data_IF_895077422876
#
_entry.id   IF_895077422876
#
_cell.length_a   1.000
_cell.length_b   1.000
_cell.length_c   1.000
_cell.angle_alpha   90.00
_cell.angle_beta   90.00
_cell.angle_gamma   90.00
#
_symmetry.space_group_name_H-M   'P 1'
#
loop_
_entity.id
_entity.type
_entity.pdbx_description
1 polymer ?
#
# COMPACT_ATOMS: atom_id res chain seq x y z
N UNK A 1 9.15 -16.56 10.01
CA UNK A 1 9.17 -17.85 9.04
C UNK A 1 8.01 -18.72 9.82
N UNK A 2 7.01 -19.66 9.29
CA UNK A 2 6.45 -20.49 9.96
C UNK A 2 6.96 -21.61 9.83
N UNK A 3 7.04 -22.44 11.15
CA UNK A 3 7.35 -23.11 11.48
C UNK A 3 7.12 -24.44 11.08
N UNK A 4 5.53 -24.68 10.46
CA UNK A 4 4.60 -25.78 10.18
C UNK A 4 5.33 -26.90 8.87
N UNK A 5 5.56 -27.77 8.72
CA UNK A 5 5.83 -28.64 7.63
C UNK A 5 5.08 -28.20 6.81
N UNK A 6 3.80 -27.78 6.69
CA UNK A 6 2.71 -27.75 5.75
C UNK A 6 3.33 -26.40 4.90
N UNK A 7 3.69 -25.28 5.74
CA UNK A 7 3.38 -24.15 4.98
C UNK A 7 5.13 -23.97 4.22
N UNK A 8 6.12 -24.90 4.90
CA UNK A 8 7.60 -25.30 3.50
C UNK A 8 6.88 -25.88 2.77
N UNK A 9 5.99 -27.01 3.04
CA UNK A 9 5.82 -27.54 1.35
C UNK A 9 5.19 -26.46 0.27
N UNK A 10 4.12 -25.53 1.23
CA UNK A 10 3.38 -24.42 0.29
C UNK A 10 4.59 -23.55 0.18
N UNK A 11 5.48 -23.67 0.68
CA UNK A 11 6.37 -22.29 0.45
C UNK A 11 7.10 -22.87 -1.15
N UNK A 12 7.75 -23.83 -0.72
CA UNK A 12 8.60 -24.82 -1.98
C UNK A 12 7.88 -25.35 -3.10
N UNK A 13 6.63 -25.23 -3.27
CA UNK A 13 6.12 -25.48 -4.47
C UNK A 13 5.18 -23.76 -5.15
N UNK A 14 4.92 -23.39 -4.34
CA UNK A 14 4.23 -22.01 -4.78
C UNK A 14 4.91 -20.70 -5.01
N UNK A 15 5.83 -19.99 -4.02
CA UNK A 15 6.83 -19.02 -3.79
C UNK A 15 7.97 -19.61 -3.39
N UNK A 16 8.89 -20.69 -3.96
CA UNK A 16 10.27 -20.54 -3.37
C UNK A 16 11.18 -19.89 -3.22
N UNK A 17 11.34 -18.78 -4.12
CA UNK A 17 11.87 -17.37 -3.80
C UNK A 17 11.24 -16.36 -3.12
N UNK A 18 10.10 -15.98 -2.78
CA UNK A 18 8.95 -15.38 -2.84
C UNK A 18 8.46 -15.05 -1.73
N UNK A 19 7.23 -14.19 -1.26
CA UNK A 19 6.32 -14.20 -0.37
C UNK A 19 5.16 -14.50 -0.71
N UNK A 20 4.48 -15.00 0.27
CA UNK A 20 3.20 -15.76 0.10
C UNK A 20 2.43 -14.51 -0.59
N UNK A 21 2.60 -13.24 -0.19
CA UNK A 21 1.77 -12.26 -1.36
C UNK A 21 2.07 -11.64 -3.03
N UNK A 22 3.42 -12.30 -3.19
CA UNK A 22 3.09 -12.18 -4.46
C UNK A 22 3.19 -13.62 -5.14
N UNK A 23 3.06 -14.29 -4.42
CA UNK A 23 2.42 -15.54 -5.13
C UNK A 23 1.22 -15.74 -5.84
N UNK A 24 1.23 -16.49 -7.13
CA UNK A 24 0.44 -17.07 -8.13
C UNK A 24 -0.28 -18.45 -8.31
N UNK A 25 -1.26 -18.32 -8.71
CA UNK A 25 -2.10 -19.67 -8.89
C UNK A 25 -1.23 -20.27 -9.92
N UNK A 26 0.02 -20.34 -10.62
CA UNK A 26 0.49 -21.05 -11.40
C UNK A 26 -0.39 -22.20 -12.43
N UNK A 27 0.34 -23.12 -12.89
CA UNK A 27 -0.03 -24.16 -13.33
C UNK A 27 -0.85 -25.55 -12.83
N UNK A 28 -2.01 -25.46 -12.48
CA UNK A 28 -2.69 -26.50 -11.55
C UNK A 28 -2.76 -26.69 -10.27
N UNK A 29 -3.23 -25.76 -9.41
CA UNK A 29 -2.90 -25.28 -8.30
C UNK A 29 -3.98 -26.20 -7.41
N UNK A 30 -3.49 -26.81 -6.20
CA UNK A 30 -4.88 -27.48 -5.28
C UNK A 30 -5.66 -26.34 -5.21
N UNK A 31 -7.15 -27.38 -4.31
CA UNK A 31 -8.18 -26.63 -3.83
C UNK A 31 -7.47 -25.84 -2.82
N UNK A 32 -7.04 -26.06 -1.60
CA UNK A 32 -6.68 -25.44 -0.01
C UNK A 32 -5.53 -24.08 -1.23
N UNK A 33 -4.48 -24.26 -1.72
CA UNK A 33 -4.19 -23.19 -2.83
C UNK A 33 -5.00 -22.09 -2.85
N UNK A 34 -5.97 -22.26 -4.00
CA UNK A 34 -6.96 -21.19 -4.37
C UNK A 34 -7.76 -20.65 -3.60
N UNK A 35 -8.26 -21.23 -2.22
CA UNK A 35 -8.30 -20.68 -1.68
C UNK A 35 -7.65 -19.50 -0.53
N UNK A 36 -6.64 -19.99 -0.69
CA UNK A 36 -5.57 -19.24 0.19
C UNK A 36 -4.84 -18.28 -0.88
N UNK A 37 -5.00 -17.88 -2.01
CA UNK A 37 -4.88 -17.36 -2.96
C UNK A 37 -5.84 -16.21 -3.20
N UNK A 38 -7.31 -16.49 -3.01
CA UNK A 38 -8.10 -16.05 -2.58
C UNK A 38 -8.51 -14.92 -1.55
N UNK A 39 -8.21 -15.58 -0.27
CA UNK A 39 -7.86 -15.24 0.72
C UNK A 39 -6.93 -13.90 1.25
N UNK A 40 -5.98 -14.19 0.27
CA UNK A 40 -4.75 -13.24 -0.16
C UNK A 40 -5.01 -11.86 -0.75
N UNK A 41 -5.60 -12.45 -1.95
CA UNK A 41 -6.52 -11.14 -2.45
C UNK A 41 -7.68 -10.13 -1.59
N UNK A 42 -8.39 -10.90 -0.63
CA UNK A 42 -9.00 -10.04 -0.21
C UNK A 42 -8.39 -8.86 1.00
N UNK A 43 -7.61 -9.69 1.63
CA UNK A 43 -6.33 -9.41 2.67
C UNK A 43 -5.80 -8.11 1.95
N UNK A 44 -4.87 -8.35 0.76
CA UNK A 44 -4.92 -7.07 0.11
C UNK A 44 -5.56 -5.97 -0.47
N UNK A 45 -6.72 -6.41 -0.77
CA UNK A 45 -7.88 -5.35 -0.95
C UNK A 45 -7.92 -4.48 0.62
N UNK A 46 -7.90 -5.36 1.79
CA UNK A 46 -8.24 -4.63 2.98
C UNK A 46 -6.85 -3.63 3.71
N UNK A 47 -5.91 -4.02 2.93
CA UNK A 47 -4.44 -3.79 3.63
C UNK A 47 -4.57 -2.13 3.35
N UNK A 48 -3.63 -1.21 4.09
CA UNK A 48 -3.50 -0.36 3.62
C UNK A 48 -1.61 0.23 3.56
N UNK A 49 -1.33 0.78 2.72
CA UNK A 49 -0.03 1.14 2.49
C UNK A 49 0.71 1.46 3.84
N UNK A 50 1.78 1.18 4.14
CA UNK A 50 2.46 2.05 5.56
C UNK A 50 3.64 3.40 3.99
N UNK A 51 3.10 4.25 4.39
CA UNK A 51 3.91 5.31 3.51
C UNK A 51 5.76 5.39 3.96
N UNK A 52 6.26 5.25 3.00
CA UNK A 52 7.96 5.21 3.70
C UNK A 52 8.52 6.52 2.44
N UNK A 53 9.18 5.99 1.15
CA UNK A 53 9.08 7.16 0.17
C UNK A 53 8.29 7.76 -0.67
N UNK A 54 7.33 6.61 -0.81
CA UNK A 54 6.00 7.05 -1.45
C UNK A 54 6.14 7.25 -3.10
N UNK A 55 6.96 6.45 -3.24
CA UNK A 55 7.09 6.72 -4.52
C UNK A 55 6.00 5.32 -5.54
N UNK A 56 6.07 4.29 -4.94
CA UNK A 56 4.92 3.27 -5.47
C UNK A 56 3.64 3.19 -4.81
N UNK A 57 3.32 4.42 -4.37
CA UNK A 57 2.09 4.65 -3.88
C UNK A 57 1.37 5.86 -4.69
N UNK A 58 0.51 5.26 -5.66
CA UNK A 58 -0.67 6.23 -6.48
C UNK A 58 -1.75 6.31 -5.47
N UNK A 59 -1.63 7.94 -5.53
CA UNK A 59 -2.34 8.97 -4.42
C UNK A 59 -3.73 8.08 -4.77
N UNK A 60 -4.27 8.05 -6.04
CA UNK A 60 -5.73 7.93 -6.16
C UNK A 60 -5.87 6.39 -6.46
N UNK A 61 -5.52 5.33 -6.90
CA UNK A 61 -5.92 4.28 -7.18
C UNK A 61 -5.34 3.59 -5.78
N UNK A 62 -4.65 3.47 -5.09
CA UNK A 62 -3.91 2.88 -4.13
C UNK A 62 -4.58 3.42 -2.64
N UNK A 63 -4.48 2.08 -1.67
CA UNK A 63 -5.25 2.21 0.12
C UNK A 63 -4.15 3.13 0.50
N UNK A 64 -4.07 3.91 0.72
CA UNK A 64 -2.64 4.64 1.30
C UNK A 64 -3.26 5.48 2.77
N UNK A 65 -4.41 5.70 2.90
CA UNK A 65 -4.64 6.77 4.26
C UNK A 65 -5.45 5.94 5.23
N UNK A 66 -4.95 5.61 6.59
CA UNK A 66 -5.85 4.28 7.37
C UNK A 66 -6.88 5.01 7.98
N UNK A 67 -7.22 6.01 8.04
CA UNK A 67 -8.58 6.15 8.84
C UNK A 67 -9.68 7.24 8.14
N UNK A 68 -9.39 7.03 6.19
CA UNK A 68 -10.24 7.33 5.54
C UNK A 68 -11.68 5.96 5.50
N UNK A 69 -12.37 6.07 5.05
CA UNK A 69 -13.48 5.22 4.80
C UNK A 69 -13.00 4.01 3.44
N UNK A 70 -12.54 2.75 3.55
CA UNK A 70 -12.19 2.16 2.02
C UNK A 70 -10.49 2.34 2.21
N UNK A 71 -9.98 3.50 2.92
CA UNK A 71 -8.49 3.43 2.96
C UNK A 71 -8.24 4.13 1.47
N UNK A 72 -8.86 5.30 0.36
CA UNK A 72 -8.62 5.89 -0.45
C UNK A 72 -9.23 7.46 -0.34
N UNK A 73 -8.48 7.75 -1.53
CA UNK A 73 -8.61 9.28 -1.51
C UNK A 73 -10.15 9.40 -2.17
N UNK A 74 -11.22 10.11 -1.97
CA UNK A 74 -12.38 10.44 -2.51
C UNK A 74 -12.73 11.81 -3.26
N UNK A 75 -11.95 12.51 -2.99
CA UNK A 75 -11.39 13.63 -4.34
C UNK A 75 -11.05 12.96 -5.23
N UNK A 76 -11.61 14.03 -6.33
CA UNK A 76 -11.63 14.07 -7.63
C UNK A 76 -10.13 14.28 -8.41
N UNK A 77 -9.30 13.47 -9.29
CA UNK A 77 -8.45 13.77 -9.42
C UNK A 77 -9.12 15.05 -10.79
N UNK A 78 -8.60 16.59 -10.37
CA UNK A 78 -9.13 17.51 -10.83
C UNK A 78 -8.48 19.00 -10.59
N UNK A 79 -7.22 18.78 -9.64
CA UNK A 79 -7.29 20.26 -9.12
C UNK A 79 -5.73 20.52 -10.60
N UNK A 80 -5.73 21.56 -10.59
CA UNK A 80 -4.86 21.85 -11.60
C UNK A 80 -3.59 21.42 -11.40
N UNK A 81 -3.07 20.62 -10.37
CA UNK A 81 -1.48 20.72 -9.48
C UNK A 81 -2.05 18.99 -9.54
N UNK A 82 -1.12 18.79 -11.09
CA UNK A 82 -0.60 17.32 -11.35
C UNK A 82 -0.10 16.60 -9.89
N UNK A 83 -0.33 15.80 -9.60
CA UNK A 83 -0.39 14.65 -8.28
C UNK A 83 -0.45 13.49 -8.73
N UNK A 84 0.33 12.58 -8.50
CA UNK A 84 0.10 11.26 -8.66
C UNK A 84 0.54 10.41 -8.02
N UNK A 85 1.42 10.43 -7.62
CA UNK A 85 2.92 9.71 -6.39
C UNK A 85 2.55 10.17 -5.12
N UNK A 86 2.77 9.16 -3.75
CA UNK A 86 2.32 10.06 -2.55
C UNK A 86 4.04 10.96 -2.42
N UNK A 87 4.90 10.35 -3.27
CA UNK A 87 6.30 11.10 -3.12
C UNK A 87 6.04 12.49 -3.58
N UNK A 88 4.67 13.00 -4.23
CA UNK A 88 4.86 14.65 -5.12
C UNK A 88 4.28 15.10 -3.60
N UNK A 89 3.80 14.57 -2.74
CA UNK A 89 3.22 15.57 -1.39
C UNK A 89 4.24 15.28 -0.33
N UNK A 90 5.28 15.23 -0.49
CA UNK A 90 6.61 14.64 -0.12
C UNK A 90 7.82 16.19 -0.45
N UNK A 91 8.07 16.88 0.68
CA UNK A 91 9.29 17.90 0.60
C UNK A 91 10.65 17.59 1.31
N UNK A 92 12.00 18.06 1.32
CA UNK A 92 12.87 17.55 2.09
C UNK A 92 13.76 16.64 2.12
N UNK A 93 14.62 16.69 3.01
CA UNK A 93 15.37 15.67 3.50
C UNK A 93 15.89 16.19 5.10
N UNK A 94 15.17 15.28 5.87
CA UNK A 94 14.20 14.26 6.12
C UNK A 94 12.88 14.83 5.10
N UNK A 95 11.81 13.76 4.96
CA UNK A 95 10.98 13.49 4.06
C UNK A 95 9.73 14.34 5.34
N UNK A 96 9.01 15.49 4.72
CA UNK A 96 7.74 16.45 4.92
C UNK A 96 6.86 16.10 4.51
N UNK A 97 5.69 16.07 4.93
CA UNK A 97 4.42 16.64 4.23
C UNK A 97 4.70 18.07 3.92
N UNK A 98 4.23 18.10 2.63
CA UNK A 98 4.06 19.50 2.09
C UNK A 98 2.51 19.83 2.51
N UNK A 99 2.65 20.73 3.48
CA UNK A 99 0.64 21.01 4.19
C UNK A 99 0.15 22.14 3.09
N UNK A 100 0.94 23.17 2.14
CA UNK A 100 0.20 24.04 1.52
C UNK A 100 -0.05 22.97 0.48
N UNK A 101 0.76 22.06 -0.41
CA UNK A 101 0.49 21.43 -1.29
C UNK A 101 -1.16 20.37 -1.13
N UNK A 102 -1.05 20.09 0.28
CA UNK A 102 -2.38 18.77 0.72
C UNK A 102 -3.67 19.65 0.70
N UNK A 103 -3.21 20.72 0.70
CA UNK A 103 -4.79 21.84 1.68
C UNK A 103 -5.52 21.96 0.04
N UNK A 104 -4.55 22.40 -1.52
CA UNK A 104 -4.87 22.48 -2.22
C UNK A 104 -5.46 21.67 -3.02
N UNK A 105 -4.59 20.50 -2.86
CA UNK A 105 -5.14 19.08 -3.93
C UNK A 105 -6.85 18.33 -2.98
N UNK A 106 -6.47 17.97 -1.82
CA UNK A 106 -7.37 17.50 -0.84
C UNK A 106 -8.55 18.10 -0.13
N UNK A 107 -9.84 17.82 -0.21
CA UNK A 107 -10.70 17.97 1.21
C UNK A 107 -10.23 18.24 2.65
N UNK A 108 -10.45 19.26 3.13
CA UNK A 108 -9.97 19.49 4.05
C UNK A 108 -9.90 18.19 5.76
N UNK A 109 -11.18 17.40 5.40
CA UNK A 109 -11.11 16.26 6.24
C UNK A 109 -9.55 15.17 5.79
N UNK A 110 -9.96 14.95 4.16
CA UNK A 110 -8.51 14.02 3.85
C UNK A 110 -7.27 14.82 4.01
N UNK A 111 -7.10 15.53 4.14
CA UNK A 111 -5.93 16.69 4.21
C UNK A 111 -5.42 16.30 5.80
N UNK A 112 -6.23 17.07 6.46
CA UNK A 112 -5.81 16.11 8.19
C UNK A 112 -5.24 15.00 8.13
N UNK A 113 -6.22 13.92 7.66
CA UNK A 113 -5.78 12.55 7.68
C UNK A 113 -4.12 12.33 7.03
N UNK A 114 -4.30 12.57 6.16
CA UNK A 114 -2.89 12.42 5.25
C UNK A 114 -1.74 13.14 6.11
N UNK A 115 -1.71 14.28 6.80
CA UNK A 115 -1.01 15.17 7.59
C UNK A 115 -0.76 14.46 8.75
N UNK A 116 -1.43 13.35 9.47
CA UNK A 116 -1.16 12.73 10.19
C UNK A 116 -0.09 11.20 10.80
N UNK A 117 -0.28 10.87 9.05
CA UNK A 117 0.48 9.70 8.59
C UNK A 117 2.10 9.96 8.91
N UNK A 118 2.37 9.36 9.73
CA UNK A 118 3.55 9.50 10.56
C UNK A 118 4.61 8.65 9.40
N UNK A 119 5.60 9.78 9.03
CA UNK A 119 6.48 9.10 7.89
C UNK A 119 8.01 8.79 9.27
N UNK A 120 8.18 7.97 8.28
CA UNK A 120 9.80 7.53 8.75
C UNK A 120 10.56 7.82 8.02
N UNK A 121 11.80 8.70 9.54
CA UNK A 121 12.78 8.98 9.39
C UNK A 121 14.01 8.84 8.46
N UNK A 122 14.05 7.45 8.21
CA UNK A 122 14.73 6.84 7.48
C UNK A 122 14.21 5.93 6.13
N UNK A 123 14.96 6.34 5.24
CA UNK A 123 13.77 6.40 3.61
C UNK A 123 14.01 4.47 3.49
N UNK A 124 12.60 4.25 3.49
CA UNK A 124 12.23 2.92 4.00
C UNK A 124 11.51 2.74 2.64
N UNK A 125 11.87 1.41 2.19
CA UNK A 125 10.97 0.69 0.63
C UNK A 125 9.35 0.79 1.12
N UNK A 126 8.28 1.74 0.17
CA UNK A 126 6.67 1.41 0.96
C UNK A 126 6.44 -0.04 0.78
N UNK A 127 5.84 -0.60 1.71
CA UNK A 127 5.49 -2.10 1.80
C UNK A 127 3.65 -1.83 2.31
N UNK A 128 2.91 -3.15 1.90
CA UNK A 128 1.45 -3.27 1.78
C UNK A 128 1.36 -4.78 2.54
#
# INVERSE_FOLDING_TARGET
MPNTMLARTYKAKYFPNGNILQASNGTNPSYAWRSICQAKETIKRGSCWNVGNGQNISIWSDNWVPHQNGFKILSRPGSPIMVDKVSDLLMGQPPKWNHDLIDQVFMSSEGELIKQIPLIREVQEDKV
#
